data_IF_891375611705
#
_entry.id   IF_891375611705
#
_cell.length_a   1.000
_cell.length_b   1.000
_cell.length_c   1.000
_cell.angle_alpha   90.00
_cell.angle_beta   90.00
_cell.angle_gamma   90.00
#
_symmetry.space_group_name_H-M   'P 1'
#
loop_
_entity.id
_entity.type
_entity.pdbx_description
1 polymer ?
#
# COMPACT_ATOMS: atom_id res chain seq x y z
N UNK A 1 -10.32 -12.32 3.03
CA UNK A 1 -9.70 -11.99 2.53
C UNK A 1 -8.26 -11.10 2.77
N UNK A 2 -7.75 -11.47 3.52
CA UNK A 2 -6.49 -10.70 4.54
C UNK A 2 -5.48 -9.96 2.91
N UNK A 3 -5.36 -8.55 3.39
CA UNK A 3 -4.16 -8.14 2.45
C UNK A 3 -3.00 -7.28 3.56
N UNK A 4 -1.91 -7.61 2.91
CA UNK A 4 -1.02 -6.92 3.48
C UNK A 4 -0.77 -5.43 2.64
N UNK A 5 -0.78 -4.53 3.27
CA UNK A 5 -0.26 -3.19 2.59
C UNK A 5 1.00 -2.43 3.32
N UNK A 6 1.71 -2.67 2.30
CA UNK A 6 3.10 -2.21 2.53
C UNK A 6 3.57 -0.04 1.62
N UNK A 7 3.69 0.93 2.48
CA UNK A 7 4.04 1.61 2.13
C UNK A 7 5.44 1.65 1.59
N UNK A 8 5.84 2.17 0.40
CA UNK A 8 7.11 2.26 -0.26
C UNK A 8 7.67 3.76 -0.68
N UNK A 9 6.51 4.72 -0.53
CA UNK A 9 6.69 6.10 -0.99
C UNK A 9 8.35 6.52 0.15
N UNK A 10 8.82 7.90 -1.08
CA UNK A 10 9.88 8.24 -0.54
C UNK A 10 9.51 9.86 -1.30
N UNK A 11 10.44 10.48 -0.35
CA UNK A 11 10.91 11.91 -0.32
C UNK A 11 12.09 12.46 -0.51
N UNK A 12 13.07 13.06 -1.51
CA UNK A 12 13.77 13.06 -1.64
C UNK A 12 14.82 13.74 -0.99
N UNK A 13 13.73 15.09 -0.60
CA UNK A 13 14.07 16.06 -0.26
C UNK A 13 13.77 16.70 0.58
N UNK A 14 12.89 15.14 1.40
CA UNK A 14 12.56 14.83 3.39
C UNK A 14 12.27 13.87 3.94
N UNK A 15 10.86 14.03 4.30
CA UNK A 15 10.63 13.25 4.63
C UNK A 15 9.04 12.96 5.03
N UNK A 16 8.59 11.51 5.19
CA UNK A 16 6.95 11.48 5.17
C UNK A 16 6.67 11.07 6.36
N UNK A 17 5.33 11.75 6.83
CA UNK A 17 5.49 12.46 8.37
C UNK A 17 3.71 11.70 8.76
N UNK A 18 2.67 11.46 8.01
CA UNK A 18 1.79 10.91 7.97
C UNK A 18 1.46 9.74 6.40
N UNK A 19 0.29 9.11 7.02
CA UNK A 19 -0.59 7.85 6.14
C UNK A 19 -1.51 7.82 6.15
N UNK A 20 -2.60 8.03 5.36
CA UNK A 20 -4.23 7.69 5.28
C UNK A 20 -4.67 6.96 4.13
N UNK A 21 -4.78 5.65 5.01
CA UNK A 21 -5.17 4.73 4.12
C UNK A 21 -7.20 4.69 3.72
N UNK A 22 -7.38 4.61 2.59
CA UNK A 22 -9.32 3.84 2.76
C UNK A 22 -8.77 2.66 1.77
N UNK A 23 -9.28 2.07 2.27
CA UNK A 23 -9.87 0.30 1.62
C UNK A 23 -10.74 0.51 0.66
N UNK A 24 -11.62 1.13 0.66
CA UNK A 24 -12.79 1.05 -0.62
C UNK A 24 -13.91 0.23 0.32
N UNK A 25 -14.01 0.13 1.67
CA UNK A 25 -15.51 -0.73 2.36
C UNK A 25 -15.49 0.24 3.44
N UNK A 26 -15.71 1.53 3.82
CA UNK A 26 -15.28 2.08 4.95
C UNK A 26 -14.49 2.22 5.79
N UNK A 27 -13.62 1.06 5.73
CA UNK A 27 -12.45 1.33 7.18
C UNK A 27 -11.14 1.88 6.12
N UNK A 28 -10.43 2.06 7.29
CA UNK A 28 -9.04 2.78 7.01
C UNK A 28 -7.68 2.95 8.70
N UNK A 29 -6.88 3.14 7.83
CA UNK A 29 -5.61 2.99 8.66
C UNK A 29 -4.55 4.01 8.50
N UNK A 30 -4.16 4.74 9.42
CA UNK A 30 -2.98 5.53 9.25
C UNK A 30 -1.14 4.83 10.27
N UNK A 31 -1.75 3.92 9.80
CA UNK A 31 -0.39 2.94 9.46
C UNK A 31 0.42 2.82 8.63
N UNK A 32 1.58 2.96 8.54
CA UNK A 32 2.58 3.15 7.02
C UNK A 32 2.28 1.85 6.50
N UNK A 33 2.30 0.88 6.84
CA UNK A 33 2.11 -0.33 6.61
C UNK A 33 0.80 -1.39 7.22
N UNK A 34 0.05 -0.72 7.14
CA UNK A 34 -1.28 -1.71 7.75
C UNK A 34 -2.09 -3.23 6.76
N UNK A 35 -2.50 -3.84 7.99
CA UNK A 35 -3.20 -5.32 7.29
C UNK A 35 -4.82 -5.50 7.47
N UNK A 36 -5.39 -5.34 6.41
CA UNK A 36 -7.04 -5.42 6.35
C UNK A 36 -7.65 -6.85 5.87
N UNK A 37 -8.73 -6.45 6.57
CA UNK A 37 -9.68 -7.93 6.13
C UNK A 37 -10.88 -7.76 5.95
N UNK A 38 -10.98 -8.17 3.93
CA UNK A 38 -12.31 -8.10 3.25
C UNK A 38 -12.42 -9.26 3.17
N UNK A 39 -13.93 -8.89 3.84
CA UNK A 39 -15.22 -9.94 4.13
C UNK A 39 -16.21 -10.77 3.18
N UNK A 40 -16.59 -9.28 1.80
CA UNK A 40 -17.55 -9.74 1.14
C UNK A 40 -16.39 -9.24 -0.41
N UNK A 41 -17.64 -10.48 -1.48
CA UNK A 41 -17.12 -10.25 -2.08
C UNK A 41 -17.31 -8.54 -3.13
N UNK A 42 -16.38 -8.19 -4.15
CA UNK A 42 -16.52 -7.10 -4.49
C UNK A 42 -15.55 -6.47 -5.54
N UNK A 43 -15.35 -5.17 -5.54
CA UNK A 43 -14.67 -4.33 -6.33
C UNK A 43 -14.24 -2.84 -5.67
N UNK A 44 -13.07 -2.73 -5.06
CA UNK A 44 -12.02 -2.26 -4.04
C UNK A 44 -11.57 -1.50 -4.36
N UNK A 45 -11.40 -0.25 -4.49
CA UNK A 45 -10.27 1.27 -4.50
C UNK A 45 -9.98 1.33 -3.52
N UNK A 46 -8.55 1.25 -3.17
CA UNK A 46 -7.63 1.40 -1.76
C UNK A 46 -7.12 2.44 -2.29
N UNK A 47 -6.77 3.56 -1.64
CA UNK A 47 -6.58 4.94 -1.61
C UNK A 47 -5.70 4.64 -0.63
N UNK A 48 -4.23 5.33 -0.86
CA UNK A 48 -3.17 5.88 0.15
C UNK A 48 -2.97 7.76 0.05
N UNK A 49 -2.89 8.32 1.17
CA UNK A 49 -2.38 9.66 0.95
C UNK A 49 -1.24 9.89 1.91
N UNK A 50 -0.26 10.19 1.14
CA UNK A 50 0.98 10.44 1.91
C UNK A 50 1.03 11.91 2.04
N UNK A 51 1.74 12.41 3.45
CA UNK A 51 2.20 14.02 3.79
C UNK A 51 3.83 14.10 4.23
N UNK A 52 4.46 14.98 3.40
CA UNK A 52 5.69 15.02 3.98
C UNK A 52 5.66 16.16 4.96
N UNK A 53 6.94 16.37 5.65
CA UNK A 53 7.75 17.44 6.96
C UNK A 53 7.19 18.47 6.29
N UNK A 54 7.16 18.88 4.83
CA UNK A 54 6.55 20.38 4.62
C UNK A 54 5.20 20.10 4.24
N UNK A 55 4.12 19.28 4.72
CA UNK A 55 2.98 19.53 4.47
C UNK A 55 2.14 19.86 3.43
N UNK A 56 3.38 18.91 2.10
CA UNK A 56 2.99 19.01 1.05
C UNK A 56 2.36 17.14 1.09
N UNK A 57 1.20 16.77 0.48
CA UNK A 57 0.40 15.79 0.27
C UNK A 57 0.44 14.90 -1.02
N UNK A 58 0.82 13.87 -1.23
CA UNK A 58 0.00 13.02 -2.65
C UNK A 58 -0.86 11.91 -2.39
N UNK A 59 -1.76 11.95 -3.37
CA UNK A 59 -2.54 10.68 -2.98
C UNK A 59 -2.94 9.99 -4.54
N UNK A 60 -2.81 8.37 -4.26
CA UNK A 60 -3.07 6.88 -5.18
C UNK A 60 -4.09 6.37 -4.63
N UNK A 61 -4.58 5.96 -6.02
CA UNK A 61 -5.73 5.10 -5.75
C UNK A 61 -5.55 4.02 -6.81
N UNK A 62 -5.98 2.94 -6.25
CA UNK A 62 -5.88 1.28 -7.19
C UNK A 62 -6.95 0.31 -6.44
N UNK A 63 -7.72 0.30 -7.88
CA UNK A 63 -9.10 -1.01 -7.75
C UNK A 63 -8.61 -2.61 -7.95
N UNK A 64 -9.42 -3.31 -7.20
CA UNK A 64 -9.02 -4.68 -7.52
C UNK A 64 -10.33 -5.59 -7.44
N UNK A 65 -10.65 -6.66 -7.79
CA UNK A 65 -11.76 -7.52 -7.26
C UNK A 65 -11.62 -8.27 -6.57
N UNK A 66 -12.48 -9.03 -5.35
CA UNK A 66 -12.60 -9.92 -4.72
C UNK A 66 -13.83 -10.79 -4.21
N UNK A 67 -13.77 -12.06 -4.94
CA UNK A 67 -12.77 -12.94 -5.09
C UNK A 67 -12.30 -12.77 -6.63
N UNK A 68 -10.84 -12.23 -6.43
CA UNK A 68 -10.29 -12.21 -8.28
C UNK A 68 -10.32 -13.52 -9.26
N UNK A 69 -10.95 -13.47 -10.34
CA UNK A 69 -10.99 -14.46 -11.44
C UNK A 69 -9.67 -15.46 -11.78
N UNK A 70 -8.34 -14.33 -10.96
CA UNK A 70 -7.21 -14.35 -11.54
C UNK A 70 -6.54 -14.91 -9.72
N UNK A 71 -6.84 -16.13 -9.42
CA UNK A 71 -5.73 -16.50 -7.89
C UNK A 71 -4.21 -16.29 -8.27
N UNK A 72 -3.64 -15.73 -9.27
CA UNK A 72 -2.55 -16.45 -9.03
C UNK A 72 -1.02 -15.19 -8.90
N UNK A 73 -0.85 -14.56 -7.10
CA UNK A 73 -1.06 -13.29 -6.67
C UNK A 73 -1.32 -11.76 -6.63
N UNK A 74 -2.15 -11.51 -6.40
CA UNK A 74 -1.84 -10.05 -6.04
C UNK A 74 -0.52 -9.36 -5.54
N UNK A 75 -0.22 -8.78 -6.73
CA UNK A 75 1.23 -8.12 -6.18
C UNK A 75 0.71 -6.85 -6.94
N UNK A 76 0.39 -6.02 -6.17
CA UNK A 76 -0.31 -5.11 -6.91
C UNK A 76 0.65 -3.94 -6.16
N UNK A 77 1.76 -3.13 -7.63
CA UNK A 77 2.50 -1.77 -7.46
C UNK A 77 1.65 -1.00 -7.90
N UNK A 78 1.41 0.33 -6.89
CA UNK A 78 0.25 1.53 -7.54
C UNK A 78 1.81 2.11 -7.18
N UNK A 79 1.99 3.16 -8.12
CA UNK A 79 3.16 4.67 -8.01
C UNK A 79 2.24 5.65 -8.81
N UNK A 80 2.88 6.67 -8.45
CA UNK A 80 2.95 8.03 -8.98
C UNK A 80 3.89 9.25 -8.56
N UNK A 81 4.18 10.16 -9.65
CA UNK A 81 5.28 11.01 -8.67
C UNK A 81 4.63 12.91 -8.93
N UNK A 82 4.44 13.37 -7.58
CA UNK A 82 4.09 14.59 -7.69
C UNK A 82 5.30 15.49 -7.15
N UNK A 83 5.94 16.24 -8.10
CA UNK A 83 6.79 17.15 -7.65
C UNK A 83 8.54 16.29 -7.42
N UNK A 84 8.85 16.31 -6.31
CA UNK A 84 9.76 15.46 -5.24
C UNK A 84 9.08 14.49 -4.90
N UNK A 85 8.33 14.37 -4.28
CA UNK A 85 7.36 13.47 -3.48
C UNK A 85 6.59 12.51 -4.34
N UNK A 86 7.44 10.94 -4.39
CA UNK A 86 6.84 9.98 -4.79
C UNK A 86 6.37 8.81 -3.89
N UNK A 87 4.67 8.20 -4.61
CA UNK A 87 3.88 7.79 -3.36
C UNK A 87 4.00 6.07 -4.20
N UNK A 88 3.98 5.41 -3.65
CA UNK A 88 4.00 4.07 -3.70
C UNK A 88 3.82 3.12 -2.73
N UNK A 89 2.94 2.25 -3.31
CA UNK A 89 2.50 0.98 -2.48
C UNK A 89 2.02 -0.37 -3.12
N UNK A 90 2.44 -1.28 -2.23
CA UNK A 90 2.06 -2.57 -2.87
C UNK A 90 0.83 -3.09 -2.15
N UNK A 91 0.20 -4.34 -2.53
CA UNK A 91 0.08 -5.33 -1.38
C UNK A 91 0.73 -6.48 -1.82
N UNK A 92 -0.22 -7.33 -0.55
CA UNK A 92 0.51 -8.94 -0.86
C UNK A 92 -0.66 -9.64 -0.60
N UNK A 93 -0.93 -10.87 -0.67
CA UNK A 93 -1.89 -11.86 -0.18
C UNK A 93 -1.20 -12.39 1.17
N UNK A 94 -1.30 -12.21 2.23
CA UNK A 94 -1.11 -12.96 3.65
C UNK A 94 -1.79 -14.52 3.45
N UNK A 95 -1.15 -15.20 3.08
CA UNK A 95 -1.54 -16.87 3.20
C UNK A 95 -1.15 -16.93 4.69
N UNK A 96 -1.65 -16.91 5.85
CA UNK A 96 -1.08 -17.11 7.43
C UNK A 96 -0.39 -17.98 7.20
N UNK A 97 1.16 -16.93 7.43
CA UNK A 97 2.07 -17.94 8.13
C UNK A 97 2.66 -16.55 8.12
N UNK A 98 3.26 -16.31 9.92
CA UNK A 98 3.67 -15.15 10.68
C UNK A 98 5.10 -14.33 9.63
N UNK A 99 5.02 -13.00 10.33
CA UNK A 99 5.61 -12.01 10.33
C UNK A 99 7.19 -12.16 10.11
N UNK A 100 7.79 -12.70 8.74
CA UNK A 100 9.10 -12.67 8.41
C UNK A 100 9.18 -11.39 7.43
N UNK A 101 10.17 -10.28 8.21
CA UNK A 101 10.78 -8.86 7.35
C UNK A 101 11.30 -9.07 6.46
N UNK A 102 10.39 -8.71 5.36
CA UNK A 102 11.92 -8.74 3.97
C UNK A 102 12.96 -7.82 4.40
N UNK A 103 13.74 -8.23 4.42
CA UNK A 103 15.11 -7.94 4.45
C UNK A 103 15.65 -7.92 3.44
N UNK A 104 15.77 -6.71 2.74
CA UNK A 104 16.46 -6.43 1.63
C UNK A 104 17.58 -6.73 1.71
N UNK A 105 17.82 -7.65 1.06
CA UNK A 105 19.47 -8.42 0.75
C UNK A 105 19.74 -7.77 -0.28
N UNK A 106 21.14 -7.37 -0.17
CA UNK A 106 21.90 -6.18 -1.02
C UNK A 106 22.58 -7.25 -2.33
N UNK A 107 22.70 -6.50 -3.23
CA UNK A 107 23.01 -6.55 -4.69
C UNK A 107 24.87 -6.99 -4.49
N UNK A 108 25.28 -7.83 -4.71
CA UNK A 108 26.60 -8.59 -5.11
C UNK A 108 26.29 -9.31 -6.04
N UNK A 109 27.35 -9.38 -7.21
CA UNK A 109 28.21 -9.33 -8.19
C UNK A 109 28.65 -8.29 -8.97
#
# INVERSE_FOLDING_TARGET
>A
MTLEFEDRSWDPDGSIVSWLWSFGDDASSTDPSPTHVYTESGTYTVTLTVTDNEGKSATQSRAFTFPSKNERFMLWTAQLVIGSLIIVFTSFFAVGIAAARFKRGGRNG
#
